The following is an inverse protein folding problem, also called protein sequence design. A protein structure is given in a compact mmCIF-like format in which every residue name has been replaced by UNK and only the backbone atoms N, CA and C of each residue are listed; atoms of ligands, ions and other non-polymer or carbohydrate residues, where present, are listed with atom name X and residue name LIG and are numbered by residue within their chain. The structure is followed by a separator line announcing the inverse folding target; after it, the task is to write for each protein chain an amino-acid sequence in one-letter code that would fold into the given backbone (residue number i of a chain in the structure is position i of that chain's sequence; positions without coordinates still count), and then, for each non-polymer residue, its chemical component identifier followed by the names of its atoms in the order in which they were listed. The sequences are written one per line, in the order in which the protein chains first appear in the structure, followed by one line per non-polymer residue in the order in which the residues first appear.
data_IF_713263353832
#
_entry.id   IF_713263353832
#
_cell.length_a   1.000
_cell.length_b   1.000
_cell.length_c   1.000
_cell.angle_alpha   90.00
_cell.angle_beta   90.00
_cell.angle_gamma   90.00
#
_symmetry.space_group_name_H-M   'P 1'
#
loop_
_entity.id
_entity.type
_entity.pdbx_description
1 polymer ?
#
# COMPACT_ATOMS: atom_id res chain seq x y z
N UNK A 1 -21.85 37.34 -13.05
CA UNK A 1 -22.54 36.97 -12.01
C UNK A 1 -22.11 37.27 -10.59
N UNK A 2 -23.31 37.68 -10.03
CA UNK A 2 -22.99 38.30 -8.76
C UNK A 2 -22.87 37.25 -7.52
N UNK A 3 -21.74 37.25 -6.24
CA UNK A 3 -21.48 36.37 -5.47
C UNK A 3 -22.72 35.89 -4.87
N UNK A 4 -23.99 37.14 -4.19
CA UNK A 4 -25.74 36.27 -3.76
C UNK A 4 -26.07 35.57 -5.32
N UNK A 5 -25.78 35.39 -6.09
CA UNK A 5 -26.48 34.61 -7.52
C UNK A 5 -25.85 33.65 -7.34
N UNK A 6 -24.26 33.56 -7.25
CA UNK A 6 -23.74 31.79 -6.85
C UNK A 6 -23.62 31.26 -5.67
N UNK A 7 -24.71 31.97 -4.71
CA UNK A 7 -25.43 31.00 -3.50
C UNK A 7 -26.65 30.76 -3.34
N UNK A 8 -27.57 31.36 -4.35
CA UNK A 8 -28.84 30.64 -4.56
C UNK A 8 -28.54 29.57 -5.34
N UNK A 9 -28.12 29.47 -6.72
CA UNK A 9 -27.47 28.09 -7.04
C UNK A 9 -27.14 27.56 -6.71
N UNK A 10 -25.91 27.57 -5.69
CA UNK A 10 -25.67 26.57 -5.10
C UNK A 10 -26.48 25.48 -3.58
N UNK A 11 -27.44 26.85 -3.43
CA UNK A 11 -28.47 25.83 -2.62
C UNK A 11 -29.65 25.22 -3.07
N UNK A 12 -29.78 25.79 -4.59
CA UNK A 12 -30.87 25.30 -5.21
C UNK A 12 -29.95 23.80 -5.51
N UNK A 13 -29.01 23.84 -6.05
CA UNK A 13 -28.26 22.34 -6.36
C UNK A 13 -28.29 21.53 -5.58
N UNK A 14 -27.78 21.88 -4.24
CA UNK A 14 -28.02 20.94 -2.85
C UNK A 14 -29.00 20.68 -2.62
N UNK A 15 -30.23 21.19 -2.48
CA UNK A 15 -31.30 21.27 -2.41
C UNK A 15 -31.74 19.87 -3.23
N UNK A 16 -31.94 20.11 -4.69
CA UNK A 16 -31.54 19.02 -6.00
C UNK A 16 -31.17 17.57 -5.33
N UNK A 17 -29.43 18.16 -5.17
CA UNK A 17 -28.87 16.67 -4.81
C UNK A 17 -28.77 15.91 -3.70
N UNK A 18 -29.50 16.60 -3.04
CA UNK A 18 -30.01 15.89 -1.54
C UNK A 18 -30.39 14.49 -1.99
N UNK A 19 -31.56 14.93 -3.11
CA UNK A 19 -32.87 14.06 -2.97
C UNK A 19 -32.07 12.82 -3.86
N UNK A 20 -30.93 12.75 -4.60
CA UNK A 20 -30.90 11.64 -5.51
C UNK A 20 -29.66 10.60 -4.27
N UNK A 21 -30.48 9.86 -3.84
CA UNK A 21 -29.32 8.80 -2.73
C UNK A 21 -28.17 8.77 -3.12
N UNK A 22 -28.09 8.05 -4.88
CA UNK A 22 -26.59 7.41 -4.97
C UNK A 22 -25.45 8.74 -5.27
N UNK A 23 -25.93 9.80 -5.64
CA UNK A 23 -25.12 10.92 -5.49
C UNK A 23 -24.42 11.05 -4.14
N UNK A 24 -25.47 11.35 -2.88
CA UNK A 24 -24.90 11.23 -1.92
C UNK A 24 -23.78 9.91 -1.44
N UNK A 25 -24.17 8.85 -1.59
CA UNK A 25 -23.30 7.58 -1.50
C UNK A 25 -21.95 8.24 -2.12
N UNK A 26 -22.09 8.26 -3.58
CA UNK A 26 -21.04 8.91 -4.50
C UNK A 26 -19.92 9.73 -3.39
N UNK A 27 -20.49 11.35 -3.18
CA UNK A 27 -20.39 12.18 -2.41
C UNK A 27 -19.24 11.97 -0.82
N UNK A 28 -19.97 10.75 -0.38
CA UNK A 28 -19.57 10.28 1.13
C UNK A 28 -18.58 9.45 0.88
N UNK A 29 -18.56 8.60 0.01
CA UNK A 29 -17.40 8.43 -0.50
C UNK A 29 -16.04 8.73 -0.63
N UNK A 30 -15.99 10.00 -1.98
CA UNK A 30 -15.15 10.93 -2.89
C UNK A 30 -15.01 11.79 -0.83
N UNK A 31 -15.26 11.98 0.01
CA UNK A 31 -15.00 12.42 1.35
C UNK A 31 -14.58 11.65 2.01
N UNK A 32 -14.61 10.30 2.13
CA UNK A 32 -14.63 9.10 2.93
C UNK A 32 -12.58 8.83 2.34
N UNK A 33 -12.49 8.85 0.61
CA UNK A 33 -11.16 8.81 0.36
C UNK A 33 -10.08 10.48 0.14
N UNK A 34 -10.65 11.37 0.15
CA UNK A 34 -9.80 12.78 0.72
C UNK A 34 -9.86 12.63 1.95
N UNK A 35 -10.33 12.06 3.42
CA UNK A 35 -9.92 12.28 4.20
C UNK A 35 -8.74 11.21 4.43
N UNK A 36 -9.26 9.63 3.88
CA UNK A 36 -8.08 8.64 3.88
C UNK A 36 -6.73 9.64 3.17
N UNK A 37 -6.31 10.18 2.26
CA UNK A 37 -5.59 11.19 1.97
C UNK A 37 -4.94 12.43 2.80
N UNK A 38 -5.44 12.70 3.27
CA UNK A 38 -5.43 14.07 4.46
C UNK A 38 -4.36 13.20 5.69
N UNK A 39 -5.11 11.92 6.36
CA UNK A 39 -4.84 11.15 7.02
C UNK A 39 -4.01 10.06 7.00
N UNK A 40 -3.75 10.14 5.53
CA UNK A 40 -2.53 8.92 5.26
C UNK A 40 -1.59 8.51 6.55
N UNK A 41 -0.62 9.49 6.76
CA UNK A 41 0.74 9.00 8.11
C UNK A 41 0.00 8.41 8.93
N UNK A 42 -1.37 8.63 9.84
CA UNK A 42 -1.43 8.29 11.31
C UNK A 42 -2.12 6.83 10.77
N UNK A 43 -2.50 6.44 9.53
CA UNK A 43 -3.59 5.22 8.98
C UNK A 43 -2.50 4.01 8.55
N UNK A 44 -1.32 4.50 7.71
CA UNK A 44 0.29 3.91 7.83
C UNK A 44 0.47 3.05 9.21
N UNK A 45 0.10 1.75 8.96
CA UNK A 45 1.24 0.84 9.96
C UNK A 45 2.63 1.13 9.55
N UNK A 46 3.00 0.88 8.00
CA UNK A 46 4.86 1.15 7.59
C UNK A 46 4.68 2.82 6.85
N UNK A 47 5.33 3.24 8.08
CA UNK A 47 5.72 4.92 8.10
C UNK A 47 6.39 5.33 6.72
N UNK A 48 7.53 4.55 6.32
CA UNK A 48 8.00 4.90 5.11
C UNK A 48 7.12 3.78 3.99
N UNK A 49 6.52 3.40 3.82
CA UNK A 49 5.57 3.18 2.69
C UNK A 49 6.23 4.04 1.34
N UNK A 50 5.98 5.40 1.34
CA UNK A 50 6.31 5.61 0.06
C UNK A 50 7.42 6.10 -0.43
N UNK A 51 8.60 5.82 0.24
CA UNK A 51 9.68 6.10 -0.23
C UNK A 51 10.38 4.33 -0.16
N UNK A 52 9.99 3.55 0.55
CA UNK A 52 10.82 2.21 0.28
C UNK A 52 9.84 1.36 0.10
N UNK A 53 8.71 1.49 -0.76
CA UNK A 53 7.37 0.47 -1.88
C UNK A 53 8.64 -0.69 -2.08
N UNK A 54 9.71 -0.22 -2.74
CA UNK A 54 10.17 -1.00 -4.08
C UNK A 54 11.45 -1.65 -2.99
N UNK A 55 11.89 -1.37 -1.73
CA UNK A 55 12.78 -1.90 -1.20
C UNK A 55 12.65 -2.96 -0.39
N UNK A 56 13.07 -4.02 -0.77
CA UNK A 56 12.67 -5.97 -0.55
C UNK A 56 13.35 -5.85 1.15
N UNK A 57 14.29 -4.53 1.00
CA UNK A 57 15.02 -5.09 2.81
C UNK A 57 13.76 -4.19 3.62
N UNK A 58 12.93 -3.39 3.25
CA UNK A 58 12.49 -2.90 4.78
C UNK A 58 11.18 -3.87 4.73
N UNK A 59 10.58 -5.07 4.16
CA UNK A 59 9.89 -5.50 3.96
C UNK A 59 10.21 -6.77 4.64
N UNK A 60 10.89 -7.41 4.39
CA UNK A 60 12.30 -8.89 4.55
C UNK A 60 11.43 -9.41 5.95
N UNK A 61 10.94 -8.78 7.12
CA UNK A 61 10.11 -9.05 8.29
C UNK A 61 9.12 -9.85 8.01
N UNK A 62 7.81 -9.59 6.91
CA UNK A 62 6.76 -9.54 6.48
C UNK A 62 6.69 -11.16 6.47
N UNK A 63 6.24 -11.85 6.24
CA UNK A 63 5.09 -13.40 5.58
C UNK A 63 4.92 -12.81 3.97
N UNK A 64 5.19 -13.70 3.15
CA UNK A 64 5.10 -13.88 1.97
C UNK A 64 3.44 -14.51 1.63
N UNK A 65 2.99 -13.66 1.15
CA UNK A 65 1.58 -13.89 0.88
C UNK A 65 0.64 -14.14 1.39
N UNK A 66 0.62 -13.41 3.17
CA UNK A 66 -0.29 -13.79 4.28
C UNK A 66 -1.29 -13.87 3.89
N UNK A 67 -2.42 -14.18 4.41
CA UNK A 67 -3.93 -13.56 4.46
C UNK A 67 -4.11 -12.61 5.41
N UNK A 68 -5.22 -11.93 5.29
CA UNK A 68 -5.17 -10.98 6.18
C UNK A 68 -5.75 -11.28 7.69
N UNK A 69 -5.29 -10.69 9.25
CA UNK A 69 -5.37 -11.11 10.63
C UNK A 69 -7.23 -11.28 10.49
N UNK A 70 -8.00 -10.78 9.90
CA UNK A 70 -9.25 -11.15 10.39
C UNK A 70 -10.09 -12.27 10.04
N UNK A 71 -9.16 -13.33 8.98
CA UNK A 71 -9.44 -14.41 8.27
C UNK A 71 -9.51 -15.20 9.46
N UNK A 72 -9.04 -15.34 10.56
CA UNK A 72 -8.77 -16.20 12.08
C UNK A 72 -9.75 -16.59 12.82
N UNK A 73 -11.40 -15.22 12.25
CA UNK A 73 -12.51 -15.51 12.51
C UNK A 73 -13.07 -16.86 12.15
N UNK A 74 -12.46 -16.81 11.06
CA UNK A 74 -13.74 -17.81 10.60
C UNK A 74 -12.13 -19.41 10.12
N UNK A 75 -11.14 -18.83 10.81
CA UNK A 75 -10.50 -20.79 10.52
C UNK A 75 -10.81 -21.52 11.79
N UNK A 76 -11.00 -22.77 11.72
CA UNK A 76 -11.05 -23.94 13.16
C UNK A 76 -9.81 -23.68 13.56
N UNK A 77 -8.28 -23.37 13.38
CA UNK A 77 -7.74 -23.06 13.85
C UNK A 77 -6.64 -21.74 13.75
N UNK A 78 -6.77 -21.10 14.54
CA UNK A 78 -6.14 -19.74 14.72
C UNK A 78 -4.56 -19.69 14.48
N UNK A 79 -4.26 -19.05 13.49
CA UNK A 79 -2.89 -18.72 13.30
C UNK A 79 -1.85 -17.56 13.63
N UNK A 80 -0.83 -17.90 14.00
CA UNK A 80 0.02 -16.40 14.54
C UNK A 80 0.21 -15.65 13.97
N UNK A 81 -0.17 -14.37 14.24
CA UNK A 81 -0.47 -12.81 13.73
C UNK A 81 1.44 -12.45 13.78
N UNK A 82 1.48 -11.86 12.98
CA UNK A 82 2.54 -11.06 13.02
C UNK A 82 2.81 -10.07 13.60
N UNK A 83 3.27 -9.62 14.53
CA UNK A 83 3.49 -8.79 15.60
C UNK A 83 5.03 -8.07 15.70
N UNK A 84 4.96 -6.40 15.80
CA UNK A 84 6.68 -5.99 16.01
C UNK A 84 6.28 -5.87 17.57
N UNK A 85 7.31 -6.39 18.91
CA UNK A 85 7.82 -5.99 19.84
C UNK A 85 8.37 -5.00 20.12
N UNK A 86 8.08 -3.66 20.05
CA UNK A 86 8.91 -2.66 19.88
C UNK A 86 9.75 -2.09 21.23
N UNK A 87 8.82 -2.40 22.35
CA UNK A 87 8.91 -1.66 23.48
C UNK A 87 9.27 -3.07 24.84
N UNK A 88 11.00 -3.16 24.92
CA UNK A 88 11.70 -4.17 25.48
C UNK A 88 11.82 -3.20 26.97
N UNK A 89 11.99 -4.01 28.25
CA UNK A 89 12.36 -3.85 29.33
C UNK A 89 13.75 -3.59 29.58
N UNK A 90 14.45 -2.88 29.64
CA UNK A 90 16.19 -3.13 29.72
C UNK A 90 16.57 -3.00 31.15
N UNK A 91 17.81 -3.94 31.49
CA UNK A 91 18.31 -3.86 32.49
C UNK A 91 19.87 -4.17 32.32
N UNK A 92 20.41 -3.48 33.50
CA UNK A 92 21.94 -3.87 33.59
C UNK A 92 21.90 -4.55 34.48
N UNK A 93 22.62 -5.93 34.71
CA UNK A 93 22.80 -6.83 35.27
C UNK A 93 24.38 -7.37 35.60
N UNK A 94 24.75 -7.99 36.65
CA UNK A 94 26.30 -8.16 36.64
C UNK A 94 26.03 -9.92 37.66
N UNK A 95 26.85 -10.82 36.53
CA UNK A 95 26.71 -12.00 37.00
C UNK A 95 27.49 -12.08 38.52
N UNK A 96 27.81 -13.26 39.53
CA UNK A 96 28.49 -13.63 40.46
C UNK A 96 30.25 -13.47 39.56
N UNK A 97 30.45 -13.56 38.49
CA UNK A 97 31.99 -13.52 37.94
C UNK A 97 32.04 -12.18 38.15
N UNK A 98 31.34 -11.18 38.51
CA UNK A 98 32.16 -9.65 37.69
C UNK A 98 31.42 -9.16 36.66
N UNK A 99 31.29 -9.90 35.76
CA UNK A 99 30.83 -9.85 34.26
C UNK A 99 29.71 -8.44 34.16
N UNK A 100 29.38 -7.85 33.57
CA UNK A 100 27.90 -5.97 33.20
C UNK A 100 27.51 -6.67 31.91
N UNK A 101 26.15 -7.05 32.06
CA UNK A 101 25.39 -7.49 31.01
C UNK A 101 24.41 -6.42 30.68
N UNK A 102 23.99 -6.03 29.74
CA UNK A 102 22.79 -5.24 29.35
C UNK A 102 21.79 -6.23 29.05
N UNK A 103 20.72 -6.11 29.32
CA UNK A 103 19.64 -7.07 28.84
C UNK A 103 18.15 -6.61 28.54
N UNK A 104 17.82 -6.94 27.26
CA UNK A 104 16.71 -6.27 26.80
C UNK A 104 15.61 -7.14 27.18
N UNK A 105 14.49 -7.60 27.57
CA UNK A 105 13.43 -8.13 27.72
C UNK A 105 11.94 -7.83 26.96
N UNK A 106 11.42 -8.88 26.37
CA UNK A 106 10.01 -8.69 25.35
C UNK A 106 9.16 -10.00 25.84
N UNK A 107 7.92 -9.78 26.08
CA UNK A 107 6.99 -10.35 26.78
C UNK A 107 6.08 -10.44 25.30
N UNK A 108 6.20 -11.74 24.96
CA UNK A 108 5.25 -12.22 23.70
C UNK A 108 3.48 -13.39 24.26
N UNK A 109 2.92 -12.74 24.42
CA UNK A 109 1.47 -13.59 24.32
C UNK A 109 0.94 -14.50 23.76
N UNK A 110 1.74 -15.05 23.28
CA UNK A 110 1.16 -16.78 22.52
C UNK A 110 -0.28 -17.28 22.69
N UNK A 111 -1.10 -17.33 21.86
CA UNK A 111 -2.58 -17.73 21.57
C UNK A 111 -3.03 -17.93 20.91
N UNK A 112 -2.75 -18.55 19.79
CA UNK A 112 -2.48 -19.15 18.54
C UNK A 112 -2.63 -20.86 18.68
N UNK A 113 -3.33 -21.41 17.79
CA UNK A 113 -3.27 -22.79 17.25
C UNK A 113 -1.76 -23.30 16.56
N UNK A 114 -1.48 -22.36 15.61
CA UNK A 114 -0.38 -22.67 14.80
C UNK A 114 1.15 -21.99 15.19
N UNK A 115 1.78 -22.61 15.21
CA UNK A 115 3.22 -21.79 15.38
C UNK A 115 3.77 -20.40 14.28
N UNK A 116 4.65 -19.32 15.28
CA UNK A 116 4.90 -18.40 13.84
C UNK A 116 5.81 -19.27 12.85
N UNK A 117 5.82 -18.52 11.67
CA UNK A 117 6.90 -18.54 10.93
C UNK A 117 8.48 -18.53 11.19
N UNK A 118 8.51 -16.96 11.40
CA UNK A 118 9.46 -17.20 12.24
C UNK A 118 9.84 -16.08 13.43
N UNK A 119 11.04 -16.08 14.27
CA UNK A 119 10.62 -14.78 15.09
C UNK A 119 12.53 -14.54 14.27
N UNK A 120 12.35 -12.97 14.71
CA UNK A 120 13.52 -12.04 14.36
C UNK A 120 13.88 -11.03 15.23
N UNK A 121 15.01 -11.39 15.34
CA UNK A 121 15.48 -10.53 16.37
C UNK A 121 16.67 -8.78 15.59
N UNK A 122 16.18 -8.17 15.90
CA UNK A 122 16.55 -6.36 15.78
C UNK A 122 17.37 -6.52 17.01
N UNK A 123 18.77 -5.68 16.42
CA UNK A 123 19.63 -5.34 17.37
C UNK A 123 20.85 -4.00 16.62
N UNK A 124 21.13 -3.17 17.58
CA UNK A 124 22.15 -2.35 16.48
C UNK A 124 23.27 -2.41 17.78
N UNK A 125 24.35 -2.73 17.71
CA UNK A 125 25.22 -2.73 18.71
C UNK A 125 26.78 -2.56 18.32
N UNK A 126 27.20 -1.48 18.90
CA UNK A 126 28.23 -0.70 18.67
C UNK A 126 29.54 -1.85 19.90
N UNK A 127 30.68 -2.22 19.08
CA UNK A 127 31.82 -2.79 19.63
C UNK A 127 31.64 -4.38 19.33
N UNK A 128 33.04 -4.59 19.93
CA UNK A 128 32.78 -6.29 19.46
C UNK A 128 32.51 -6.44 20.94
N UNK A 129 30.91 -7.14 20.61
CA UNK A 129 30.24 -8.07 22.08
C UNK A 129 29.71 -9.06 22.26
N UNK A 130 30.10 -10.08 23.00
CA UNK A 130 29.38 -11.55 23.00
C UNK A 130 27.99 -11.16 23.32
N UNK A 131 27.06 -11.93 22.64
CA UNK A 131 26.11 -11.93 22.42
C UNK A 131 25.26 -12.97 22.42
N UNK A 132 24.04 -13.10 23.59
CA UNK A 132 23.24 -14.18 23.81
C UNK A 132 21.32 -13.66 23.38
N UNK A 133 21.02 -14.82 22.56
CA UNK A 133 19.56 -14.71 22.85
C UNK A 133 18.77 -15.72 23.58
N UNK A 134 17.74 -16.07 24.54
CA UNK A 134 17.66 -16.98 25.16
C UNK A 134 15.79 -16.76 25.08
N UNK A 135 15.31 -17.58 25.26
CA UNK A 135 13.47 -17.86 25.04
C UNK A 135 13.42 -18.42 26.65
N UNK A 136 12.26 -17.69 27.68
CA UNK A 136 11.83 -18.66 28.49
C UNK A 136 10.57 -18.90 28.07
N UNK A 137 10.18 -20.23 27.81
CA UNK A 137 8.86 -20.62 27.48
C UNK A 137 7.57 -20.82 28.75
N UNK A 138 6.44 -20.83 28.57
CA UNK A 138 5.44 -20.93 29.52
C UNK A 138 5.49 -22.15 30.59
N UNK A 139 6.04 -23.40 30.49
CA UNK A 139 6.51 -24.16 31.10
C UNK A 139 7.80 -24.00 31.99
N UNK A 140 8.26 -22.92 32.09
CA UNK A 140 9.61 -22.69 32.46
C UNK A 140 11.11 -23.38 32.09
N UNK A 141 10.85 -23.74 31.00
CA UNK A 141 12.21 -24.24 30.34
C UNK A 141 12.75 -22.77 29.67
N UNK A 142 14.08 -22.68 29.73
CA UNK A 142 14.58 -22.09 29.27
C UNK A 142 15.69 -22.30 28.06
N UNK A 143 15.86 -22.09 27.22
CA UNK A 143 16.43 -22.34 25.74
C UNK A 143 17.52 -20.99 25.27
N UNK A 144 18.73 -21.22 24.99
CA UNK A 144 19.30 -20.43 24.37
C UNK A 144 19.66 -21.19 23.47
N UNK A 145 19.01 -19.86 22.65
CA UNK A 145 18.81 -19.75 20.79
C UNK A 145 20.46 -19.56 19.95
N UNK A 146 21.17 -18.67 20.01
CA UNK A 146 22.11 -18.30 20.03
C UNK A 146 23.69 -17.67 20.76
N UNK A 147 24.45 -17.67 20.52
CA UNK A 147 25.56 -17.18 21.05
C UNK A 147 26.69 -16.95 20.13
N UNK A 148 27.09 -15.45 19.95
CA UNK A 148 27.08 -15.14 18.35
C UNK A 148 28.24 -13.78 19.44
N UNK A 149 29.27 -13.45 18.31
CA UNK A 149 30.22 -12.25 18.43
C UNK A 149 30.13 -11.30 17.72
N UNK A 150 29.99 -10.04 17.91
CA UNK A 150 29.62 -8.99 17.01
C UNK A 150 30.91 -8.01 16.65
N UNK A 151 31.02 -8.51 15.82
CA UNK A 151 32.31 -7.08 14.96
C UNK A 151 31.50 -5.63 14.78
N UNK A 152 32.24 -4.67 15.36
CA UNK A 152 31.82 -3.37 15.01
C UNK A 152 30.22 -3.09 14.24
N UNK A 153 28.89 -2.69 14.97
CA UNK A 153 28.03 -1.58 14.13
C UNK A 153 27.20 -2.50 12.84
N UNK A 154 27.22 -4.25 13.72
CA UNK A 154 26.30 -4.67 12.90
C UNK A 154 24.73 -4.77 13.14
N UNK A 155 23.91 -4.25 11.86
CA UNK A 155 22.56 -4.55 12.42
C UNK A 155 21.72 -5.56 11.39
N UNK A 156 22.42 -6.85 11.16
CA UNK A 156 22.25 -8.21 10.75
C UNK A 156 21.20 -8.68 11.39
N UNK A 157 19.88 -8.67 11.40
CA UNK A 157 18.76 -9.61 11.99
C UNK A 157 19.43 -10.97 12.38
N UNK A 158 18.92 -11.54 13.23
CA UNK A 158 19.21 -12.43 13.65
C UNK A 158 17.58 -13.49 13.68
N UNK A 159 17.92 -14.28 12.63
CA UNK A 159 16.48 -15.25 12.80
C UNK A 159 16.65 -16.80 13.08
N UNK A 160 15.33 -16.68 13.70
CA UNK A 160 15.70 -18.46 14.40
C UNK A 160 15.52 -19.51 13.56
N UNK A 161 14.34 -19.02 11.95
CA UNK A 161 14.89 -20.04 11.17
C UNK A 161 15.60 -20.25 10.65
N UNK A 162 16.78 -19.18 10.25
CA UNK A 162 17.86 -19.62 9.53
C UNK A 162 19.28 -20.09 10.15
N UNK A 163 19.35 -19.66 11.67
CA UNK A 163 20.14 -19.19 12.54
C UNK A 163 20.47 -20.53 12.62
N UNK A 164 21.98 -21.52 12.92
CA UNK A 164 22.48 -23.14 13.01
C UNK A 164 22.18 -23.03 14.29
N UNK A 165 22.88 -22.25 15.68
CA UNK A 165 22.99 -22.78 17.03
C UNK A 165 21.26 -22.81 17.33
N UNK A 166 20.57 -22.36 17.20
CA UNK A 166 19.36 -21.70 17.28
C UNK A 166 18.51 -22.94 17.09
N UNK A 167 18.59 -23.46 15.48
CA UNK A 167 18.40 -24.99 15.11
C UNK A 167 19.02 -25.63 16.01
N UNK A 168 19.92 -26.25 16.46
CA UNK A 168 21.06 -26.97 17.01
C UNK A 168 20.46 -27.19 18.37
N UNK A 169 19.92 -26.38 19.29
CA UNK A 169 19.49 -25.73 20.69
C UNK A 169 18.36 -26.62 20.61
N UNK A 170 17.66 -25.42 19.40
CA UNK A 170 16.40 -26.18 19.53
C UNK A 170 15.76 -27.73 19.09
N UNK A 171 17.03 -28.45 18.67
CA UNK A 171 16.51 -30.15 18.22
C UNK A 171 17.30 -30.37 19.21
N UNK A 172 18.09 -29.93 20.03
CA UNK A 172 18.48 -30.70 21.56
C UNK A 172 17.14 -30.43 22.24
N UNK A 173 16.48 -29.34 22.54
CA UNK A 173 15.78 -29.62 23.58
C UNK A 173 14.76 -30.68 22.96
N UNK A 174 14.50 -30.56 21.39
CA UNK A 174 13.15 -32.02 20.84
C UNK A 174 14.21 -33.57 21.48
N UNK A 175 15.07 -33.39 21.23
CA UNK A 175 15.75 -34.81 21.63
C UNK A 175 15.76 -35.41 23.09
N UNK A 176 15.56 -34.55 24.18
CA UNK A 176 15.74 -35.10 25.31
C UNK A 176 14.12 -35.19 25.71
N UNK A 177 12.94 -34.49 24.89
CA UNK A 177 11.85 -34.81 24.88
C UNK A 177 10.79 -35.48 24.13
N UNK A 178 11.70 -35.94 23.31
CA UNK A 178 10.84 -36.74 22.49
C UNK A 178 12.08 -38.19 22.03
N UNK A 179 11.07 -39.35 21.74
CA UNK A 179 11.78 -40.70 21.53
C UNK A 179 12.59 -41.07 20.59
N UNK A 180 13.61 -41.85 20.69
CA UNK A 180 14.18 -41.96 19.47
C UNK A 180 13.75 -42.33 18.30
N UNK A 181 12.97 -43.22 18.27
CA UNK A 181 11.89 -44.08 17.61
C UNK A 181 11.02 -43.20 16.53
N UNK A 182 10.67 -41.97 17.48
CA UNK A 182 10.00 -40.40 17.34
C UNK A 182 10.67 -39.42 16.10
N UNK A 183 12.06 -39.48 16.31
CA UNK A 183 13.10 -38.73 15.72
C UNK A 183 13.54 -39.21 14.34
N UNK A 184 13.80 -41.04 14.60
CA UNK A 184 14.10 -41.47 13.61
C UNK A 184 13.33 -41.52 12.36
N UNK A 185 11.71 -41.12 12.59
CA UNK A 185 10.38 -41.25 11.25
C UNK A 185 10.35 -39.71 11.01
N UNK A 186 11.39 -38.68 11.25
CA UNK A 186 10.87 -37.08 10.68
C UNK A 186 12.39 -36.76 10.76
N UNK A 187 12.43 -36.47 9.29
CA UNK A 187 13.55 -35.55 8.37
C UNK A 187 13.86 -34.63 9.54
N UNK A 188 15.33 -34.71 9.69
CA UNK A 188 15.92 -33.11 10.77
C UNK A 188 15.49 -31.74 9.50
N UNK A 189 15.39 -31.52 8.76
CA UNK A 189 14.75 -30.86 7.76
C UNK A 189 12.94 -30.49 7.25
N UNK A 190 12.48 -31.52 8.14
CA UNK A 190 11.05 -31.45 7.92
C UNK A 190 10.30 -30.78 9.00
N UNK A 191 10.62 -30.46 10.44
CA UNK A 191 10.28 -29.80 11.46
C UNK A 191 11.22 -28.29 11.25
N UNK A 192 10.06 -27.12 11.37
CA UNK A 192 10.50 -25.78 11.42
C UNK A 192 11.08 -25.44 13.02
N UNK A 193 12.19 -24.73 13.66
CA UNK A 193 12.36 -24.23 14.40
C UNK A 193 11.24 -23.52 15.27
N UNK A 194 10.47 -22.81 14.94
CA UNK A 194 9.27 -22.64 15.51
C UNK A 194 8.52 -23.74 16.06
N UNK A 195 8.23 -24.25 15.25
CA UNK A 195 7.33 -26.03 15.79
C UNK A 195 7.91 -26.27 17.19
N UNK A 196 8.83 -25.93 17.19
CA UNK A 196 9.66 -26.95 18.27
C UNK A 196 9.33 -26.23 19.50
N UNK A 197 9.98 -24.94 19.20
CA UNK A 197 9.90 -23.65 20.08
C UNK A 197 8.57 -23.29 21.14
N UNK A 198 7.61 -23.59 19.84
CA UNK A 198 6.03 -23.27 20.44
C UNK A 198 4.66 -24.29 20.77
N UNK A 199 5.83 -25.94 20.30
CA UNK A 199 5.00 -27.37 21.34
C UNK A 199 5.23 -27.24 22.25
N UNK A 200 4.51 -27.96 22.82
CA UNK A 200 4.18 -28.98 24.54
C UNK A 200 5.51 -29.97 24.62
N UNK A 201 6.33 -29.29 25.59
CA UNK A 201 6.88 -30.35 25.82
C UNK A 201 6.49 -31.88 26.36
N UNK A 202 6.85 -32.84 25.38
CA UNK A 202 5.90 -34.22 25.38
C UNK A 202 6.58 -35.53 24.79
N UNK A 203 6.29 -36.61 24.66
CA UNK A 203 6.54 -37.13 23.89
C UNK A 203 5.82 -37.58 22.58
N UNK A 204 6.32 -37.55 21.46
CA UNK A 204 6.00 -37.67 20.47
C UNK A 204 5.53 -36.14 19.47
N UNK A 205 6.52 -35.10 20.29
CA UNK A 205 6.20 -33.26 19.85
C UNK A 205 6.77 -33.40 18.26
N UNK A 206 7.49 -34.51 18.11
CA UNK A 206 8.68 -33.82 16.86
C UNK A 206 7.33 -34.96 15.48
N UNK A 207 6.48 -35.72 15.52
CA UNK A 207 5.32 -36.07 14.93
C UNK A 207 4.14 -35.11 14.35
N UNK A 208 3.82 -34.20 15.62
CA UNK A 208 2.42 -33.64 15.84
C UNK A 208 3.29 -32.22 16.51
N UNK A 209 2.11 -30.94 16.35
CA UNK A 209 2.52 -29.51 16.71
C UNK A 209 1.00 -29.58 17.81
N UNK A 210 1.52 -29.17 19.08
CA UNK A 210 0.49 -29.16 19.91
C UNK A 210 0.66 -27.87 20.45
N UNK A 211 0.22 -26.35 20.60
CA UNK A 211 0.55 -25.28 20.97
C UNK A 211 0.35 -25.34 22.17
N UNK A 212 1.79 -24.96 22.68
CA UNK A 212 2.07 -24.51 24.39
C UNK A 212 1.60 -23.16 24.03
N UNK A 213 0.41 -22.54 24.54
CA UNK A 213 -0.31 -21.34 24.55
C UNK A 213 0.39 -20.66 26.22
N UNK A 214 0.85 -19.31 25.88
CA UNK A 214 1.18 -18.39 27.53
C UNK A 214 2.14 -17.19 26.91
N UNK A 215 2.64 -16.95 28.43
CA UNK A 215 3.77 -16.10 28.07
C UNK A 215 5.18 -16.32 28.10
N UNK A 216 5.62 -16.31 26.75
CA UNK A 216 6.99 -15.94 26.12
C UNK A 216 7.56 -14.82 26.49
N UNK A 217 9.34 -15.33 27.17
CA UNK A 217 10.24 -14.03 27.50
C UNK A 217 10.97 -14.22 26.44
N UNK A 218 11.40 -13.06 25.03
CA UNK A 218 12.30 -13.23 24.59
C UNK A 218 13.23 -12.65 25.28
N UNK A 219 14.81 -12.35 25.16
CA UNK A 219 16.10 -12.51 26.31
C UNK A 219 17.12 -11.71 24.70
N UNK A 220 17.26 -10.66 24.96
CA UNK A 220 18.54 -10.38 24.23
C UNK A 220 19.92 -9.75 25.27
N UNK A 221 20.85 -10.83 25.76
CA UNK A 221 21.81 -10.23 26.63
C UNK A 221 23.32 -10.05 25.99
N UNK A 222 23.48 -8.96 26.22
CA UNK A 222 25.31 -7.95 25.60
C UNK A 222 26.01 -8.23 26.59
N UNK A 223 27.34 -9.06 26.73
CA UNK A 223 28.62 -9.02 27.62
C UNK A 223 29.00 -7.66 27.53
N UNK A 224 29.22 -6.33 28.69
CA UNK A 224 29.42 -5.10 28.33
C UNK A 224 30.83 -5.61 28.59
N UNK A 225 32.35 -5.51 27.79
CA UNK A 225 33.47 -5.70 28.24
C UNK A 225 34.46 -4.09 28.13
N UNK A 226 33.47 -3.69 27.78
CA UNK A 226 34.66 -2.23 27.88
C UNK A 226 33.01 -0.99 27.90
N UNK A 227 32.88 -0.04 29.18
CA UNK A 227 31.71 0.39 29.12
C UNK A 227 31.92 1.80 28.48
N UNK A 228 33.16 1.85 27.76
CA UNK A 228 33.20 3.21 27.13
C UNK A 228 33.29 3.32 25.80
N UNK A 229 33.05 1.55 24.92
CA UNK A 229 32.54 1.24 23.53
C UNK A 229 31.72 0.56 23.71
N UNK A 230 30.81 0.13 24.30
CA UNK A 230 29.74 -1.04 24.33
C UNK A 230 28.33 0.33 24.29
N UNK A 231 27.39 0.17 23.13
CA UNK A 231 26.25 0.74 23.08
C UNK A 231 25.69 -0.41 22.40
N UNK A 232 24.57 -0.69 23.21
CA UNK A 232 23.44 -1.58 22.78
C UNK A 232 22.06 -0.49 22.97
N UNK A 233 21.96 -0.13 21.01
CA UNK A 233 21.15 1.27 21.21
C UNK A 233 19.55 1.05 21.06
N UNK A 234 19.34 -0.15 20.16
CA UNK A 234 17.54 -0.33 19.67
C UNK A 234 17.76 -1.70 19.66
N UNK A 235 16.94 -2.39 20.51
CA UNK A 235 16.09 -3.51 19.74
C UNK A 235 14.72 -4.07 19.96
N UNK A 236 15.03 -4.62 18.78
CA UNK A 236 13.24 -5.30 18.73
C UNK A 236 13.13 -6.29 18.14
N UNK A 237 11.83 -6.98 18.56
CA UNK A 237 11.53 -8.35 17.81
C UNK A 237 10.17 -8.61 17.21
N UNK A 238 10.32 -9.28 15.65
CA UNK A 238 9.31 -9.31 15.05
C UNK A 238 8.82 -11.14 15.03
N UNK A 239 7.93 -11.03 15.44
CA UNK A 239 6.92 -12.60 15.44
C UNK A 239 6.14 -12.42 13.93
N UNK A 240 6.99 -13.44 13.16
CA UNK A 240 6.35 -13.16 11.68
C UNK A 240 5.17 -14.71 11.73
N UNK A 241 4.10 -14.19 11.60
CA UNK A 241 3.16 -15.14 11.68
C UNK A 241 2.58 -15.54 10.42
N UNK A 242 1.65 -16.65 10.25
CA UNK A 242 0.84 -16.51 8.86
C UNK A 242 -0.35 -16.15 8.59
N UNK A 243 -0.70 -15.11 9.52
CA UNK A 243 -1.58 -13.84 9.08
C UNK A 243 -0.84 -12.58 9.01
N UNK A 244 -1.15 -11.81 8.61
CA UNK A 244 -1.04 -10.34 8.91
C UNK A 244 -1.24 -8.75 8.68
N UNK A 245 -1.62 -7.82 9.13
CA UNK A 245 -2.64 -6.96 8.45
C UNK A 245 -3.45 -6.98 8.10
N UNK A 246 -4.14 -5.50 7.94
CA UNK A 246 -6.02 -5.66 6.95
C UNK A 246 -6.32 -6.24 6.18
N UNK A 247 -5.54 -6.15 5.09
CA UNK A 247 -5.05 -7.05 4.17
C UNK A 247 -4.36 -7.96 3.65
N UNK A 248 -3.60 -8.66 4.35
CA UNK A 248 -2.72 -9.62 4.22
C UNK A 248 -1.14 -8.85 3.33
N UNK A 249 -0.53 -9.75 3.22
CA UNK A 249 0.93 -9.31 2.39
C UNK A 249 0.67 -9.93 1.10
N UNK A 250 2.13 -9.53 -0.15
CA UNK A 250 1.69 -9.77 -1.34
C UNK A 250 2.93 -10.47 -1.62
N UNK A 251 3.78 -11.18 -2.96
CA UNK A 251 4.92 -12.37 -2.89
C UNK A 251 6.18 -11.55 -2.48
N UNK A 252 6.12 -10.10 -2.25
CA UNK A 252 7.30 -9.06 -2.65
C UNK A 252 7.10 -9.27 -1.00
N UNK A 253 6.89 -9.71 0.03
CA UNK A 253 5.89 -9.17 1.51
C UNK A 253 5.57 -7.82 1.79
N UNK A 254 5.18 -6.92 0.88
CA UNK A 254 4.82 -5.73 1.22
C UNK A 254 3.14 -6.18 2.13
N UNK A 255 2.67 -4.81 2.50
CA UNK A 255 1.40 -4.81 3.13
C UNK A 255 0.79 -4.10 2.56
N UNK A 256 -0.06 -4.60 2.08
CA UNK A 256 -1.41 -4.78 0.86
C UNK A 256 -1.91 -3.59 1.39
N UNK A 257 -2.95 -3.12 2.48
CA UNK A 257 -3.10 -1.69 3.31
C UNK A 257 -2.18 -0.99 3.03
N UNK A 258 -0.86 -0.54 3.34
CA UNK A 258 0.10 0.21 3.46
C UNK A 258 -0.29 0.75 1.98
N UNK A 259 0.07 -0.22 1.12
CA UNK A 259 -0.06 0.12 -0.42
C UNK A 259 -1.04 1.18 -0.90
N UNK A 260 -2.40 0.69 -0.55
CA UNK A 260 -3.68 1.10 -0.79
C UNK A 260 -3.52 2.63 -0.56
N UNK A 261 -3.52 2.66 0.59
CA UNK A 261 -3.30 3.92 1.01
C UNK A 261 -2.89 5.27 0.92
N UNK A 262 -1.09 4.32 0.88
CA UNK A 262 -0.56 5.21 -0.26
C UNK A 262 -0.54 5.77 -1.59
N UNK A 263 -1.02 4.72 -2.21
CA UNK A 263 -1.78 4.88 -3.81
C UNK A 263 -2.54 5.69 -3.94
N UNK A 264 -3.51 6.06 -2.66
CA UNK A 264 -4.59 6.44 -2.90
C UNK A 264 -4.70 8.00 -3.35
N UNK A 265 -3.69 8.86 -2.80
CA UNK A 265 -3.53 10.27 -3.61
C UNK A 265 -3.27 10.23 -5.08
N UNK A 266 -2.00 9.12 -5.45
CA UNK A 266 -1.99 9.54 -6.25
C UNK A 266 -2.89 8.79 -7.42
N UNK A 267 -4.13 7.81 -7.19
CA UNK A 267 -5.25 7.27 -8.06
C UNK A 267 -5.91 8.63 -7.96
N UNK A 268 -6.55 9.35 -7.02
CA UNK A 268 -7.46 10.46 -7.52
C UNK A 268 -6.69 11.47 -7.91
N UNK A 269 -5.46 12.36 -7.85
CA UNK A 269 -4.96 13.11 -8.63
C UNK A 269 -4.95 12.30 -9.74
N UNK A 270 -4.70 11.36 -10.58
CA UNK A 270 -4.35 10.93 -11.47
C UNK A 270 -5.65 11.27 -12.19
N UNK A 271 -6.84 10.44 -11.81
CA UNK A 271 -8.01 10.51 -12.45
C UNK A 271 -8.93 11.60 -12.52
N UNK A 272 -8.73 12.50 -11.24
CA UNK A 272 -9.09 13.54 -11.57
C UNK A 272 -8.87 14.73 -12.24
N UNK A 273 -7.40 14.96 -11.79
CA UNK A 273 -6.89 15.57 -12.82
C UNK A 273 -6.88 15.45 -14.29
N UNK A 274 -6.52 14.32 -15.01
CA UNK A 274 -6.33 14.30 -16.49
C UNK A 274 -7.96 14.19 -17.02
N UNK A 275 -8.81 13.65 -16.15
CA UNK A 275 -10.22 13.93 -16.44
C UNK A 275 -10.86 15.16 -16.61
N UNK A 276 -10.71 16.16 -15.46
CA UNK A 276 -11.03 17.37 -15.82
C UNK A 276 -10.59 18.30 -16.80
N UNK A 277 -8.84 18.18 -17.29
CA UNK A 277 -8.39 18.66 -18.26
C UNK A 277 -8.99 17.94 -20.07
N UNK A 278 -8.84 16.88 -19.56
CA UNK A 278 -9.10 16.30 -20.66
C UNK A 278 -10.51 16.67 -21.31
N UNK A 279 -11.19 16.69 -20.65
CA UNK A 279 -12.98 16.88 -20.37
C UNK A 279 -13.14 18.19 -20.92
N UNK A 280 -12.35 19.78 -20.55
CA UNK A 280 -12.33 20.40 -20.82
C UNK A 280 -11.96 21.00 -21.68
N UNK A 281 -10.71 20.12 -22.36
CA UNK A 281 -10.60 20.41 -23.98
C UNK A 281 -11.43 19.56 -24.55
N UNK A 282 -12.01 18.63 -24.62
CA UNK A 282 -12.95 18.07 -25.36
C UNK A 282 -14.62 18.88 -25.69
N UNK A 283 -14.80 19.29 -24.79
CA UNK A 283 -15.99 20.09 -24.42
C UNK A 283 -16.16 21.98 -25.31
N UNK A 284 -14.70 22.55 -25.16
CA UNK A 284 -14.04 23.37 -25.81
C UNK A 284 -14.39 23.40 -27.13
N UNK A 285 -13.32 22.00 -27.80
CA UNK A 285 -13.23 22.04 -28.91
C UNK A 285 -14.58 21.27 -29.65
N UNK A 286 -15.39 20.82 -28.87
CA UNK A 286 -16.43 20.48 -29.72
C UNK A 286 -17.38 21.45 -29.72
N UNK A 287 -17.58 22.73 -28.75
CA UNK A 287 -18.22 23.58 -28.91
C UNK A 287 -17.80 24.48 -29.62
N UNK A 288 -16.58 24.68 -30.39
CA UNK A 288 -15.89 25.28 -31.34
C UNK A 288 -16.08 24.61 -32.85
N UNK A 289 -15.92 23.60 -32.54
CA UNK A 289 -16.30 22.85 -33.84
C UNK A 289 -17.69 23.34 -34.48
N UNK A 290 -18.97 22.85 -33.51
CA UNK A 290 -20.03 23.34 -33.86
C UNK A 290 -20.25 24.60 -34.21
N UNK A 291 -20.13 25.56 -33.60
CA UNK A 291 -20.30 26.99 -33.12
C UNK A 291 -20.21 27.49 -34.86
N UNK A 292 -18.82 27.31 -35.11
CA UNK A 292 -17.86 27.58 -36.37
C UNK A 292 -18.55 27.16 -37.69
N UNK A 293 -18.48 25.76 -37.82
CA UNK A 293 -19.43 25.14 -39.08
C UNK A 293 -18.56 25.21 -39.88
N UNK A 294 -19.04 24.47 -40.68
CA UNK A 294 -18.03 24.76 -42.37
C UNK A 294 -16.92 23.99 -42.31
N UNK A 295 -15.79 24.62 -42.76
CA UNK A 295 -14.69 24.12 -43.06
C UNK A 295 -13.84 23.79 -42.34
N UNK A 296 -14.18 24.81 -40.77
CA UNK A 296 -13.33 24.90 -39.35
C UNK A 296 -14.05 24.02 -38.63
N UNK A 297 -15.24 23.23 -38.84
CA UNK A 297 -16.04 22.23 -38.63
C UNK A 297 -14.70 21.00 -39.36
N UNK A 298 -14.67 20.84 -40.64
CA UNK A 298 -14.44 19.56 -41.39
C UNK A 298 -12.89 19.49 -41.04
N UNK A 299 -12.61 20.25 -40.69
CA UNK A 299 -10.74 20.62 -40.02
C UNK A 299 -10.99 19.73 -38.84
N UNK A 300 -11.80 20.42 -37.81
CA UNK A 300 -11.73 19.47 -36.54
C UNK A 300 -11.73 18.42 -36.37
N UNK A 301 -12.98 18.24 -37.40
CA UNK A 301 -13.25 16.32 -37.12
C UNK A 301 -12.41 16.18 -37.94
N UNK A 302 -11.21 16.39 -38.81
CA UNK A 302 -10.38 15.18 -39.18
C UNK A 302 -9.30 14.95 -38.40
N UNK A 303 -9.05 16.42 -37.69
CA UNK A 303 -7.95 16.37 -36.47
C UNK A 303 -8.67 15.15 -35.15
N UNK A 304 -10.04 15.20 -34.87
CA UNK A 304 -10.43 14.51 -33.89
C UNK A 304 -10.50 12.85 -34.52
N UNK A 305 -10.58 13.02 -35.40
CA UNK A 305 -10.34 11.58 -36.27
C UNK A 305 -9.18 10.51 -36.26
N UNK A 306 -8.01 11.87 -36.22
CA UNK A 306 -6.87 11.23 -36.19
C UNK A 306 -6.28 10.55 -34.98
N UNK A 307 -6.78 11.49 -33.63
CA UNK A 307 -6.42 10.88 -32.47
C UNK A 307 -7.30 9.82 -32.07
N UNK A 308 -8.77 9.60 -32.13
CA UNK A 308 -9.44 8.59 -31.83
C UNK A 308 -8.86 7.22 -32.71
N UNK A 309 -8.31 7.56 -33.97
CA UNK A 309 -7.64 5.85 -34.72
C UNK A 309 -6.63 5.33 -33.98
N UNK A 310 -5.75 6.48 -32.90
CA UNK A 310 -4.58 5.71 -32.12
C UNK A 310 -4.51 4.86 -31.00
N UNK A 311 -4.79 3.84 -30.68
CA UNK A 311 -5.16 3.40 -29.55
C UNK A 311 -3.92 3.94 -28.11
N UNK A 312 -4.72 4.27 -27.73
CA UNK A 312 -4.23 4.53 -26.62
C UNK A 312 -2.77 3.91 -25.85
N UNK A 313 -3.35 2.80 -25.16
CA UNK A 313 -2.92 1.94 -24.35
C UNK A 313 -1.37 1.62 -25.37
N UNK A 314 -1.30 1.16 -26.27
CA UNK A 314 0.23 0.97 -27.41
C UNK A 314 0.86 1.95 -26.85
N UNK A 315 0.30 3.38 -27.36
CA UNK A 315 1.59 4.28 -27.39
C UNK A 315 1.66 4.77 -26.36
N UNK A 316 0.92 4.34 -24.91
CA UNK A 316 1.49 5.01 -23.67
C UNK A 316 2.71 3.56 -23.47
N UNK A 317 2.12 2.45 -24.13
CA UNK A 317 3.36 1.56 -23.76
C UNK A 317 4.94 1.85 -24.30
N UNK A 318 4.74 2.31 -25.35
CA UNK A 318 6.09 2.53 -25.96
C UNK A 318 6.95 3.66 -25.87
N UNK A 319 6.05 4.78 -25.31
CA UNK A 319 6.11 6.18 -24.88
C UNK A 319 7.05 5.58 -23.37
N UNK A 320 6.25 5.18 -22.28
CA UNK A 320 7.01 4.95 -21.13
C UNK A 320 8.06 3.97 -21.27
N UNK A 321 8.12 3.07 -22.79
CA UNK A 321 10.12 2.13 -22.45
C UNK A 321 11.02 2.87 -23.20
N UNK A 322 10.33 4.05 -24.27
CA UNK A 322 11.67 4.75 -24.64
C UNK A 322 11.92 6.01 -23.89
N UNK A 323 10.72 6.77 -22.85
CA UNK A 323 11.43 8.37 -21.81
C UNK A 323 11.41 7.36 -20.82
N UNK A 324 12.34 8.58 -19.63
CA UNK A 324 12.00 8.08 -17.92
C UNK A 324 10.54 8.13 -17.50
N UNK A 325 10.83 6.96 -16.73
CA UNK A 325 8.62 7.21 -16.40
C UNK A 325 9.11 7.64 -15.52
N UNK A 326 7.72 8.34 -15.72
CA UNK A 326 7.48 10.05 -14.95
C UNK A 326 5.65 10.11 -14.68
N UNK A 327 5.16 9.98 -13.84
CA UNK A 327 3.72 10.30 -13.43
C UNK A 327 2.77 11.67 -14.32
N UNK A 328 3.99 12.60 -14.46
CA UNK A 328 3.70 14.10 -14.60
C UNK A 328 3.33 14.00 -16.29
N UNK A 329 4.54 13.19 -17.08
CA UNK A 329 4.67 12.24 -18.48
C UNK A 329 3.06 11.76 -18.90
N UNK A 330 3.22 10.98 -18.23
CA UNK A 330 2.16 9.74 -18.15
C UNK A 330 1.06 10.49 -18.18
N UNK A 331 0.59 11.84 -17.32
CA UNK A 331 0.09 12.34 -17.17
C UNK A 331 -0.57 13.29 -18.57
N UNK A 332 0.23 13.65 -18.54
CA UNK A 332 0.62 14.55 -20.33
C UNK A 332 -0.19 13.89 -21.39
N UNK A 333 0.50 12.95 -21.67
CA UNK A 333 0.31 11.80 -22.75
C UNK A 333 -1.09 11.47 -22.74
N UNK A 334 -1.53 11.04 -21.62
CA UNK A 334 -3.44 10.72 -21.32
C UNK A 334 -4.55 12.11 -21.70
N UNK A 335 -3.80 13.16 -21.23
CA UNK A 335 -4.46 14.18 -21.27
C UNK A 335 -4.63 14.43 -22.96
N UNK A 336 -3.41 14.36 -24.03
CA UNK A 336 -3.26 14.56 -25.14
C UNK A 336 -4.46 13.48 -25.76
N UNK A 337 -4.70 12.41 -25.28
CA UNK A 337 -5.44 11.54 -26.28
C UNK A 337 -6.66 10.93 -25.45
N UNK A 338 -6.69 11.85 -24.60
CA UNK A 338 -8.38 11.61 -23.87
C UNK A 338 -9.24 12.94 -24.20
N UNK A 339 -8.75 14.11 -24.66
CA UNK A 339 -9.84 14.75 -24.97
C UNK A 339 -10.83 14.74 -25.82
N UNK A 340 -10.71 13.71 -26.96
CA UNK A 340 -11.48 12.91 -27.95
C UNK A 340 -13.16 12.80 -27.64
N UNK A 341 -12.79 11.93 -26.38
CA UNK A 341 -14.12 11.24 -25.43
C UNK A 341 -15.13 11.51 -25.50
N UNK A 342 -15.32 13.31 -25.24
CA UNK A 342 -16.46 14.27 -25.28
C UNK A 342 -17.05 14.70 -26.59
N UNK A 343 -16.16 14.97 -27.34
CA UNK A 343 -15.98 15.84 -28.61
C UNK A 343 -17.40 15.87 -29.13
N UNK A 344 -17.70 13.99 -29.48
CA UNK A 344 -18.31 13.88 -30.25
C UNK A 344 -19.95 14.54 -29.77
N UNK A 345 -20.16 14.17 -28.22
CA UNK A 345 -21.15 14.49 -27.90
C UNK A 345 -21.72 16.05 -27.66
N UNK A 346 -20.73 16.37 -27.06
CA UNK A 346 -20.11 17.96 -27.24
C UNK A 346 -20.55 18.85 -28.24
N UNK A 347 -19.94 18.41 -29.31
CA UNK A 347 -20.67 18.90 -30.79
C UNK A 347 -22.06 19.21 -31.18
N UNK A 348 -22.78 17.92 -31.08
CA UNK A 348 -23.81 17.50 -31.33
C UNK A 348 -25.20 18.42 -30.69
N UNK A 349 -24.53 18.29 -28.87
CA UNK A 349 -25.68 19.09 -28.35
C UNK A 349 -25.32 20.66 -28.64
N UNK A 350 -24.20 21.17 -29.05
CA UNK A 350 -23.56 22.17 -29.18
C UNK A 350 -24.25 23.08 -30.72
N UNK A 351 -24.61 22.23 -31.61
CA UNK A 351 -25.58 22.36 -32.84
C UNK A 351 -26.66 22.71 -32.44
N UNK A 352 -27.18 21.54 -31.74
CA UNK A 352 -29.05 21.77 -30.86
C UNK A 352 -29.02 23.08 -30.29
N UNK A 353 -27.61 23.41 -29.30
CA UNK A 353 -28.02 24.76 -28.92
C UNK A 353 -27.50 25.92 -29.52
N UNK A 354 -26.86 25.52 -30.85
CA UNK A 354 -27.00 27.27 -31.49
C UNK A 354 -27.74 27.27 -32.34
N UNK A 355 -28.81 26.23 -32.55
CA UNK A 355 -30.24 26.68 -33.17
C UNK A 355 -31.03 27.23 -32.88
N UNK A 356 -30.87 27.65 -31.38
CA UNK A 356 -32.27 28.39 -30.35
C UNK A 356 -32.41 29.40 -30.48
N UNK A 357 -33.71 30.02 -30.72
CA UNK A 357 -33.79 31.53 -30.65
C UNK A 357 -33.67 31.98 -29.67
N UNK A 358 -33.13 32.04 -28.94
CA UNK A 358 -32.15 32.93 -28.03
C UNK A 358 -31.00 33.08 -27.97
N UNK A 359 -30.09 32.60 -29.20
CA UNK A 359 -28.46 32.50 -29.83
C UNK A 359 -29.25 33.59 -30.49
N UNK A 360 -30.25 33.18 -31.45
CA UNK A 360 -30.05 33.99 -33.10
C UNK A 360 -30.66 35.85 -32.23
N UNK A 361 -31.49 36.07 -31.57
CA UNK A 361 -31.98 37.08 -30.46
C UNK A 361 -30.66 37.65 -30.22
N UNK A 362 -29.50 36.63 -29.56
CA UNK A 362 -28.57 37.21 -28.48
C UNK A 362 -27.44 38.16 -30.07
N UNK A 363 -27.19 37.32 -31.11
CA UNK A 363 -26.37 37.44 -32.49
C UNK A 363 -27.51 38.95 -32.95
N UNK A 364 -28.26 38.80 -33.13
CA UNK A 364 -29.27 40.54 -33.61
C UNK A 364 -29.06 40.87 -32.70
N UNK A 365 -29.01 41.18 -31.59
CA UNK A 365 -28.23 42.60 -31.14
C UNK A 365 -26.88 42.46 -30.91
N UNK A 366 -26.13 42.18 -31.31
CA UNK A 366 -24.62 42.66 -31.70
C UNK A 366 -23.48 41.57 -30.50
N UNK A 367 -24.32 40.87 -29.91
CA UNK A 367 -23.50 39.74 -29.20
C UNK A 367 -22.08 39.07 -30.19
N UNK A 368 -21.18 39.30 -29.68
CA UNK A 368 -19.58 38.73 -29.94
C UNK A 368 -19.71 37.28 -29.96
N UNK A 369 -18.72 36.54 -30.85
CA UNK A 369 -18.76 35.15 -30.41
C UNK A 369 -18.49 34.85 -29.35
N UNK A 370 -17.29 35.43 -28.37
CA UNK A 370 -16.70 35.23 -27.49
C UNK A 370 -18.07 35.47 -26.35
N UNK A 371 -19.21 36.13 -26.51
CA UNK A 371 -20.11 36.77 -25.64
C UNK A 371 -20.97 35.20 -26.13
N UNK A 372 -21.11 34.29 -27.05
CA UNK A 372 -22.43 33.25 -27.46
C UNK A 372 -21.65 32.04 -26.86
N UNK A 373 -20.05 31.86 -27.01
CA UNK A 373 -19.87 30.93 -26.75
C UNK A 373 -19.64 30.34 -25.33
N UNK A 374 -18.64 31.64 -24.34
CA UNK A 374 -18.60 31.43 -23.15
C UNK A 374 -20.00 31.74 -22.16
N UNK A 375 -21.04 32.49 -22.35
CA UNK A 375 -21.95 33.06 -21.59
C UNK A 375 -23.31 32.42 -22.09
N UNK A 376 -23.32 31.58 -23.21
CA UNK A 376 -24.77 31.05 -23.96
C UNK A 376 -24.96 29.37 -23.89
N UNK A 377 -23.51 28.81 -24.86
CA UNK A 377 -23.62 27.79 -24.83
C UNK A 377 -22.83 27.10 -23.92
N UNK A 378 -21.41 27.52 -23.37
CA UNK A 378 -20.66 26.73 -22.53
C UNK A 378 -21.36 26.53 -20.80
N UNK A 379 -22.47 27.39 -20.42
CA UNK A 379 -23.02 26.52 -19.46
C UNK A 379 -23.74 26.10 -19.42
N UNK A 380 -24.70 25.46 -20.45
CA UNK A 380 -25.59 24.75 -20.94
C UNK A 380 -25.15 22.91 -20.90
N UNK A 381 -23.68 23.05 -20.89
CA UNK A 381 -22.88 21.69 -21.14
C UNK A 381 -22.33 21.60 -19.97
N UNK A 382 -22.29 22.36 -19.11
CA UNK A 382 -21.71 22.26 -17.74
C UNK A 382 -22.00 20.88 -16.99
N UNK A 383 -23.26 20.57 -16.78
CA UNK A 383 -23.88 19.04 -16.31
C UNK A 383 -23.22 17.76 -17.29
N UNK A 384 -23.65 17.82 -18.38
CA UNK A 384 -22.74 17.06 -19.02
C UNK A 384 -21.23 16.84 -19.11
N UNK A 385 -20.30 17.69 -18.86
CA UNK A 385 -18.81 17.94 -18.66
C UNK A 385 -18.43 17.53 -17.29
N UNK A 386 -19.32 17.67 -16.46
CA UNK A 386 -19.18 17.10 -14.89
C UNK A 386 -19.62 14.87 -15.19
N UNK A 387 -20.54 15.28 -15.98
CA UNK A 387 -20.97 13.25 -15.91
C UNK A 387 -19.82 12.88 -16.66
N UNK A 388 -19.21 13.73 -17.74
CA UNK A 388 -18.15 12.80 -18.64
C UNK A 388 -16.91 13.10 -18.06
N UNK A 389 -16.63 13.78 -17.05
CA UNK A 389 -15.43 13.67 -15.85
C UNK A 389 -15.62 12.59 -15.11
N UNK A 390 -16.50 12.34 -14.44
CA UNK A 390 -16.81 11.38 -13.60
C UNK A 390 -16.68 9.95 -14.13
N UNK A 391 -16.68 9.80 -15.33
CA UNK A 391 -17.33 8.84 -16.00
C UNK A 391 -15.52 8.72 -17.10
N UNK A 392 -15.23 9.63 -16.88
CA UNK A 392 -13.27 8.94 -17.27
C UNK A 392 -12.50 8.83 -16.49
N UNK A 393 -13.05 9.24 -14.75
CA UNK A 393 -12.23 9.45 -14.22
C UNK A 393 -11.79 7.58 -13.43
N UNK A 394 -12.26 6.68 -13.54
CA UNK A 394 -11.91 5.54 -13.76
C UNK A 394 -10.94 4.69 -14.85
N UNK A 395 -11.16 5.35 -16.11
CA UNK A 395 -10.63 5.40 -17.07
C UNK A 395 -9.16 5.63 -17.26
N UNK A 396 -8.72 6.77 -16.41
CA UNK A 396 -7.38 7.09 -16.10
C UNK A 396 -6.54 6.40 -15.15
N UNK A 397 -7.75 6.34 -14.34
CA UNK A 397 -6.74 5.03 -13.27
C UNK A 397 -6.45 3.92 -14.01
N UNK A 398 -6.82 3.08 -14.82
CA UNK A 398 -7.30 2.12 -15.32
C UNK A 398 -5.69 1.94 -15.78
N UNK A 399 -6.23 2.88 -16.86
CA UNK A 399 -4.63 3.02 -18.07
C UNK A 399 -3.33 3.10 -17.32
N UNK A 400 -3.49 4.29 -15.90
CA UNK A 400 -2.29 4.34 -15.30
C UNK A 400 -1.68 2.77 -15.26
N UNK A 401 -2.19 2.16 -14.34
CA UNK A 401 -2.28 0.82 -13.36
C UNK A 401 -2.00 -0.11 -14.59
N UNK A 402 -2.45 0.11 -16.12
CA UNK A 402 -1.96 -1.01 -16.99
C UNK A 402 -0.50 -0.75 -17.69
N UNK A 403 -0.38 0.44 -17.55
CA UNK A 403 1.55 0.63 -17.69
C UNK A 403 2.10 0.50 -16.68
N UNK A 404 1.69 1.01 -15.10
CA UNK A 404 2.57 0.18 -14.29
C UNK A 404 2.80 -0.97 -13.79
N UNK A 405 1.77 -1.89 -14.31
CA UNK A 405 1.62 -3.46 -14.06
C UNK A 405 2.71 -3.71 -14.86
N UNK A 406 3.03 -3.15 -15.95
CA UNK A 406 4.13 -3.69 -17.11
C UNK A 406 5.60 -3.29 -16.30
N UNK A 407 5.37 -2.72 -15.42
CA UNK A 407 6.97 -2.34 -14.85
C UNK A 407 7.15 -0.83 -15.45
N UNK A 408 6.50 0.02 -16.10
CA UNK A 408 6.77 0.98 -16.91
C UNK A 408 6.23 1.94 -16.13
N UNK A 409 5.84 1.80 -14.84
CA UNK A 409 5.36 2.93 -13.77
C UNK A 409 6.20 3.58 -13.24
N UNK A 410 6.13 4.89 -12.59
CA UNK A 410 7.27 5.87 -12.04
C UNK A 410 7.44 4.72 -10.66
N UNK A 411 8.88 4.88 -10.77
CA UNK A 411 9.28 4.06 -9.56
C UNK A 411 9.72 4.97 -8.34
N UNK A 412 9.52 6.38 -8.18
CA UNK A 412 9.66 7.32 -7.15
C UNK A 412 8.44 7.25 -6.11
N UNK A 413 7.32 6.70 -6.77
CA UNK A 413 5.74 6.95 -6.10
C UNK A 413 5.11 5.65 -6.19
N UNK A 414 4.44 5.26 -4.73
CA UNK A 414 3.65 4.01 -5.03
C UNK A 414 2.01 4.67 -5.71
N UNK A 415 1.61 4.05 -6.98
CA UNK A 415 0.44 3.71 -7.48
C UNK A 415 -0.29 2.74 -7.29
N UNK A 416 -1.69 2.29 -7.19
CA UNK A 416 -2.38 1.07 -7.00
C UNK A 416 -2.07 0.00 -7.75
N UNK A 417 -1.62 0.98 -9.45
CA UNK A 417 -0.93 -0.65 -10.64
C UNK A 417 0.35 -0.61 -10.16
N UNK A 418 1.06 -0.37 -9.57
CA UNK A 418 2.12 -0.79 -8.87
C UNK A 418 2.12 -1.70 -7.78
N UNK A 419 0.87 -1.69 -7.27
CA UNK A 419 0.73 -2.87 -6.17
C UNK A 419 0.54 -4.03 -7.02
N UNK A 420 -0.04 -3.94 -8.32
CA UNK A 420 -0.61 -5.38 -8.71
C UNK A 420 0.57 -5.60 -9.60
N UNK A 421 2.08 -5.13 -9.66
CA UNK A 421 2.90 -5.65 -10.29
C UNK A 421 4.09 -6.38 -8.72
#
# INVERSE_FOLDING_TARGET
MNIKDLGYWFRDFWAEFRREGSGLVGLALLILFLLVTIFENPLLPFKETNSRWRDITYWQDNPINAPPVWTNLFAQKKAARTINLEKGKREELTDDEGNSYVQDSFLYHFTADKAPLDIIFHSTIQGMVPYIIEVERPDGATIQLTQQYFEYSDTTPVRISVNNDGKDSLFTFLKIHDSEDNLSMVSSGSIRSTEILFNKAREGMAGSFEALKGNYRFIIKALVLDPDQFVLQDSHIVVTGSVSGLLGTDNMKRDIFSGLVAGLKWALFIGLFTSAVSVLIGVFYGIMSAYFGGIVDTIMQFIYQIFVSIPLLPVLIVVSAVFKPSIWFLIGVMVIFFWPGSVMTVRSMAFQIKEETYIEAARALGAGHRRIIFNHMAPLLIPYSFASMALSVPSAIVYESSVSLLGLGDASIVTWGQILH
#
